data_IF_276162716318
#
_entry.id   IF_276162716318
#
_cell.length_a   1.000
_cell.length_b   1.000
_cell.length_c   1.000
_cell.angle_alpha   90.00
_cell.angle_beta   90.00
_cell.angle_gamma   90.00
#
_symmetry.space_group_name_H-M   'P 1'
#
loop_
_entity.id
_entity.type
_entity.pdbx_description
1 polymer ?
#
# COMPACT_ATOMS: atom_id res chain seq x y z
N UNK A 1 28.03 35.84 28.54
CA UNK A 1 28.99 34.33 29.09
C UNK A 1 30.08 35.05 28.18
N UNK A 2 31.77 35.63 28.66
CA UNK A 2 32.70 35.50 28.10
C UNK A 2 34.05 34.89 27.15
N UNK A 3 34.55 35.19 26.62
CA UNK A 3 36.01 34.51 26.34
C UNK A 3 36.38 33.54 27.15
N UNK A 4 36.38 34.01 28.67
CA UNK A 4 37.46 33.14 30.05
C UNK A 4 36.16 31.70 30.22
N UNK A 5 35.05 31.62 29.96
CA UNK A 5 34.37 30.64 30.04
C UNK A 5 34.54 29.92 29.11
N UNK A 6 34.74 30.18 27.82
CA UNK A 6 34.74 29.68 26.45
C UNK A 6 36.06 28.59 26.56
N UNK A 7 37.38 29.79 26.82
CA UNK A 7 38.57 28.98 27.07
C UNK A 7 38.53 27.94 27.92
N UNK A 8 38.32 27.81 29.44
CA UNK A 8 37.71 27.14 30.32
C UNK A 8 36.99 26.07 30.17
N UNK A 9 36.08 25.82 29.38
CA UNK A 9 35.62 24.80 28.47
C UNK A 9 36.37 24.19 27.22
N UNK A 10 37.21 24.53 27.14
CA UNK A 10 37.90 24.44 25.59
C UNK A 10 39.35 23.70 26.37
N UNK A 11 39.59 24.14 27.31
CA UNK A 11 40.78 23.32 28.28
C UNK A 11 40.45 21.87 28.82
N UNK A 12 39.32 22.10 29.77
CA UNK A 12 38.59 20.74 30.22
C UNK A 12 38.47 19.89 29.07
N UNK A 13 37.91 20.30 27.99
CA UNK A 13 37.71 19.12 27.02
C UNK A 13 38.94 18.35 26.22
N UNK A 14 40.03 19.19 25.88
CA UNK A 14 40.90 19.27 25.38
C UNK A 14 41.60 17.90 26.65
N UNK A 15 41.88 18.42 27.98
CA UNK A 15 42.03 17.43 29.05
C UNK A 15 41.33 15.93 29.44
N UNK A 16 40.08 16.23 28.80
CA UNK A 16 39.65 14.46 28.75
C UNK A 16 40.06 13.76 28.64
N UNK A 17 39.58 12.63 29.91
CA UNK A 17 40.51 11.30 29.81
C UNK A 17 40.13 10.41 28.34
N UNK A 18 40.30 9.48 27.91
CA UNK A 18 39.65 8.63 26.48
C UNK A 18 38.60 8.04 27.53
N UNK A 19 38.37 8.20 28.52
CA UNK A 19 36.78 6.93 28.68
C UNK A 19 35.92 8.57 28.95
N UNK A 20 36.41 10.14 29.33
CA UNK A 20 35.64 11.23 29.55
C UNK A 20 34.58 11.05 27.92
N UNK A 21 36.15 10.91 26.95
CA UNK A 21 35.77 11.52 25.60
C UNK A 21 34.95 10.46 24.97
N UNK A 22 35.05 9.01 25.46
CA UNK A 22 34.10 8.03 25.03
C UNK A 22 32.35 8.22 25.33
N UNK A 23 32.21 8.77 27.08
CA UNK A 23 30.60 8.85 27.34
C UNK A 23 30.24 10.25 26.63
N UNK A 24 31.31 10.57 25.58
CA UNK A 24 30.71 12.51 25.59
C UNK A 24 30.18 11.92 24.24
N UNK A 25 31.20 11.47 23.50
CA UNK A 25 30.74 10.50 22.04
C UNK A 25 29.41 9.63 22.57
N UNK A 26 28.89 8.88 23.13
CA UNK A 26 28.30 7.76 22.96
C UNK A 26 26.68 8.82 23.38
N UNK A 27 26.48 9.66 23.98
CA UNK A 27 25.83 10.57 24.49
C UNK A 27 25.31 11.73 23.48
N UNK A 28 26.13 12.11 22.35
CA UNK A 28 26.30 13.11 21.74
C UNK A 28 25.78 12.22 20.49
N UNK A 29 26.35 10.89 20.50
CA UNK A 29 25.47 10.30 19.76
C UNK A 29 23.98 9.39 20.15
N UNK A 30 23.74 9.06 20.95
CA UNK A 30 22.32 8.93 21.52
C UNK A 30 21.55 9.94 21.29
N UNK A 31 22.33 11.17 21.60
CA UNK A 31 20.90 12.49 21.54
C UNK A 31 20.86 13.05 20.42
N UNK A 32 21.32 13.16 19.15
CA UNK A 32 21.49 12.67 17.60
C UNK A 32 20.79 11.99 17.12
N UNK A 33 20.71 10.53 17.68
CA UNK A 33 20.01 9.27 17.50
C UNK A 33 18.26 10.03 17.73
N UNK A 34 18.55 10.32 19.48
CA UNK A 34 17.17 10.00 20.28
C UNK A 34 16.42 11.77 19.18
N UNK A 35 16.98 12.61 19.15
CA UNK A 35 16.22 13.46 18.38
C UNK A 35 15.99 13.31 16.71
N UNK A 36 16.88 12.58 16.04
CA UNK A 36 16.61 12.42 14.89
C UNK A 36 15.27 11.50 14.61
N UNK A 37 14.97 10.27 15.51
CA UNK A 37 14.10 9.46 16.32
C UNK A 37 12.60 9.94 15.69
N UNK A 38 12.67 11.15 17.37
CA UNK A 38 11.81 12.05 17.90
C UNK A 38 11.21 12.81 16.71
N UNK A 39 11.89 13.67 15.93
CA UNK A 39 11.39 14.84 14.82
C UNK A 39 10.86 13.51 13.66
N UNK A 40 11.73 12.65 13.32
CA UNK A 40 11.12 11.78 11.77
C UNK A 40 10.35 10.91 12.19
N UNK A 41 10.34 9.80 13.07
CA UNK A 41 9.31 9.10 13.53
C UNK A 41 7.95 9.14 13.76
N UNK A 42 7.60 10.54 13.80
CA UNK A 42 6.15 10.89 13.39
C UNK A 42 6.13 11.17 12.36
N UNK A 43 6.77 11.65 11.22
CA UNK A 43 6.89 12.37 9.68
C UNK A 43 6.54 11.23 8.97
N UNK A 44 7.47 9.95 9.36
CA UNK A 44 7.17 8.70 8.95
C UNK A 44 6.03 7.97 9.41
N UNK A 45 4.95 7.77 10.47
CA UNK A 45 4.03 7.47 10.87
C UNK A 45 2.99 7.68 9.63
N UNK A 46 3.03 8.62 9.23
CA UNK A 46 1.54 9.04 8.39
C UNK A 46 2.11 8.13 7.12
N UNK A 47 3.47 7.90 6.69
CA UNK A 47 3.86 7.27 5.33
C UNK A 47 3.64 5.55 6.01
N UNK A 48 3.77 5.68 6.91
CA UNK A 48 3.73 3.65 7.47
C UNK A 48 2.03 3.48 7.09
N UNK A 49 1.32 4.50 7.85
CA UNK A 49 -0.28 4.70 8.08
C UNK A 49 -0.89 4.42 6.27
N UNK A 50 -0.12 5.73 5.48
CA UNK A 50 -0.61 5.72 3.95
C UNK A 50 -0.39 4.02 3.32
N UNK A 51 0.90 3.41 3.62
CA UNK A 51 1.39 2.34 3.43
C UNK A 51 0.56 1.25 3.04
N UNK A 52 -0.04 0.85 4.97
CA UNK A 52 -1.23 0.18 5.60
C UNK A 52 -2.16 0.43 4.76
N UNK A 53 -2.97 1.27 4.33
CA UNK A 53 -4.47 1.72 4.29
C UNK A 53 -4.73 1.33 3.13
N UNK A 54 -3.25 2.35 2.25
CA UNK A 54 -3.78 2.02 0.64
C UNK A 54 -3.16 1.53 -0.30
N UNK A 55 -1.68 1.31 0.20
CA UNK A 55 -0.75 0.75 -1.02
C UNK A 55 -0.62 -0.83 -0.66
N UNK A 56 -1.12 -1.11 0.70
CA UNK A 56 -1.05 -3.11 0.93
C UNK A 56 -2.12 -3.37 0.01
N UNK A 57 -3.27 -3.16 0.29
CA UNK A 57 -4.20 -3.62 -0.57
C UNK A 57 -4.15 -3.56 -2.27
N UNK A 58 -3.47 -2.48 -2.63
CA UNK A 58 -3.30 -2.51 -4.22
C UNK A 58 -2.01 -3.04 -4.82
N UNK A 59 -1.22 -4.02 -3.76
CA UNK A 59 0.04 -4.67 -3.68
C UNK A 59 -0.42 -5.88 -3.87
N UNK A 60 -1.33 -6.04 -2.89
CA UNK A 60 -1.73 -7.24 -2.81
C UNK A 60 -2.70 -8.05 -3.83
N UNK A 61 -3.70 -7.16 -4.57
CA UNK A 61 -4.89 -7.22 -5.44
C UNK A 61 -3.63 -7.13 -7.09
N UNK A 62 -2.44 -6.68 -7.00
CA UNK A 62 -1.94 -6.62 -8.31
C UNK A 62 -0.87 -8.16 -8.05
N UNK A 63 -0.22 -8.54 -6.89
CA UNK A 63 0.28 -9.45 -6.64
C UNK A 63 -1.23 -10.84 -7.03
N UNK A 64 -2.44 -10.86 -6.84
CA UNK A 64 -3.23 -11.41 -6.76
C UNK A 64 -3.48 -11.90 -8.23
N UNK A 65 -3.92 -10.49 -9.27
CA UNK A 65 -3.87 -10.50 -10.37
C UNK A 65 -2.55 -11.58 -11.36
N UNK A 66 -1.37 -11.45 -11.04
CA UNK A 66 -0.02 -11.68 -11.56
C UNK A 66 -0.41 -13.16 -11.65
N UNK A 67 -0.81 -13.98 -10.39
CA UNK A 67 -0.64 -15.35 -10.31
C UNK A 67 -1.37 -16.21 -11.22
N UNK A 68 -3.11 -15.06 -12.01
CA UNK A 68 -3.70 -15.55 -12.59
C UNK A 68 -3.96 -15.00 -13.73
N UNK A 69 -2.81 -15.26 -14.75
CA UNK A 69 -2.60 -14.37 -16.32
C UNK A 69 -3.88 -14.96 -17.15
N UNK A 70 -4.12 -16.50 -16.94
CA UNK A 70 -5.22 -17.18 -17.83
C UNK A 70 -6.75 -15.94 -17.78
N UNK A 71 -6.68 -15.09 -16.90
CA UNK A 71 -7.78 -14.12 -16.21
C UNK A 71 -8.26 -13.36 -17.66
N UNK A 72 -6.92 -12.68 -18.29
CA UNK A 72 -6.80 -11.90 -19.45
C UNK A 72 -5.72 -12.25 -20.40
N UNK A 73 -6.08 -13.73 -20.54
CA UNK A 73 -5.14 -14.41 -21.54
C UNK A 73 -6.45 -14.04 -23.00
N UNK A 74 -7.55 -13.72 -23.21
CA UNK A 74 -8.30 -13.29 -23.89
C UNK A 74 -8.62 -11.70 -23.64
N UNK A 75 -8.03 -10.90 -24.89
CA UNK A 75 -8.54 -9.71 -25.06
C UNK A 75 -10.15 -9.12 -24.71
N UNK A 76 -11.16 -10.16 -25.18
CA UNK A 76 -12.33 -10.12 -25.31
C UNK A 76 -12.81 -10.52 -24.21
N UNK A 77 -12.10 -10.80 -22.71
CA UNK A 77 -12.75 -11.37 -21.60
C UNK A 77 -13.45 -9.88 -21.30
N UNK A 78 -14.50 -10.33 -20.78
CA UNK A 78 -15.37 -9.40 -20.02
C UNK A 78 -15.17 -9.72 -18.41
N UNK A 79 -14.66 -9.33 -17.41
CA UNK A 79 -14.28 -9.39 -16.18
C UNK A 79 -15.29 -8.65 -14.91
N UNK A 80 -16.17 -9.37 -14.24
CA UNK A 80 -16.72 -8.88 -13.18
C UNK A 80 -15.97 -8.91 -11.63
N UNK A 81 -16.00 -7.88 -11.17
CA UNK A 81 -15.26 -7.43 -9.99
C UNK A 81 -16.57 -7.25 -9.14
N UNK A 82 -17.17 -8.45 -8.35
CA UNK A 82 -18.08 -8.25 -7.03
C UNK A 82 -17.87 -7.67 -5.99
N UNK A 83 -16.87 -8.12 -5.94
CA UNK A 83 -16.02 -7.21 -4.58
C UNK A 83 -14.56 -6.26 -4.61
N UNK A 84 -14.15 -5.61 -3.72
CA UNK A 84 -12.60 -5.45 -3.87
C UNK A 84 -12.17 -4.74 -2.71
N UNK A 85 -11.30 -4.52 -2.36
CA UNK A 85 -10.83 -4.14 -1.10
C UNK A 85 -10.71 -2.04 -1.14
N UNK A 86 -11.26 -1.63 -2.28
CA UNK A 86 -11.16 -0.17 -2.62
C UNK A 86 -12.43 0.51 -2.51
N UNK A 87 -12.28 1.03 -1.04
CA UNK A 87 -13.73 1.76 -0.93
C UNK A 87 -13.76 3.13 -1.51
N UNK A 88 -12.71 4.34 -1.40
CA UNK A 88 -12.36 4.80 -1.77
C UNK A 88 -11.61 5.20 -3.38
N UNK A 89 -11.30 4.22 -3.81
CA UNK A 89 -10.28 4.23 -5.30
C UNK A 89 -11.27 3.14 -6.44
N UNK A 90 -12.33 3.80 -6.58
CA UNK A 90 -13.16 2.46 -7.54
C UNK A 90 -12.27 2.23 -8.26
N UNK A 91 -11.73 3.32 -9.18
CA UNK A 91 -10.88 2.73 -10.29
C UNK A 91 -9.62 2.16 -10.23
N UNK A 92 -9.46 1.71 -8.94
CA UNK A 92 -8.11 0.60 -9.03
C UNK A 92 -8.22 -0.70 -9.27
N UNK A 93 -8.90 -1.27 -9.13
CA UNK A 93 -8.60 -2.77 -9.75
C UNK A 93 -9.19 -3.17 -11.55
N UNK A 94 -9.74 -1.87 -11.79
CA UNK A 94 -10.01 -1.48 -13.64
C UNK A 94 -8.58 -0.91 -13.87
N UNK A 95 -7.91 -0.43 -12.74
CA UNK A 95 -6.18 0.25 -13.57
C UNK A 95 -5.30 -1.56 -13.22
N UNK A 96 -5.36 -1.81 -12.14
CA UNK A 96 -4.55 -2.81 -11.89
C UNK A 96 -4.40 -4.18 -12.79
N UNK A 97 -5.85 -4.43 -13.16
CA UNK A 97 -6.09 -5.83 -14.31
C UNK A 97 -5.85 -5.20 -15.80
N UNK A 98 -5.64 -3.81 -15.82
CA UNK A 98 -5.24 -3.29 -17.37
C UNK A 98 -3.69 -3.42 -17.42
N UNK A 99 -2.86 -2.78 -16.48
CA UNK A 99 -1.27 -2.77 -16.27
C UNK A 99 -1.05 -4.38 -15.90
N UNK A 100 -1.26 -5.29 -15.20
CA UNK A 100 -1.08 -6.94 -15.02
C UNK A 100 -1.37 -7.33 -16.46
N UNK A 101 -2.29 -7.23 -16.88
CA UNK A 101 -3.00 -7.93 -18.36
C UNK A 101 -2.04 -6.94 -19.73
N UNK A 102 -1.52 -6.10 -19.55
CA UNK A 102 -0.82 -5.07 -20.66
C UNK A 102 -2.15 -4.82 -21.53
N UNK A 103 -2.47 -5.03 -21.34
CA UNK A 103 -4.01 -4.60 -22.49
C UNK A 103 -5.16 -3.49 -21.75
N UNK A 104 -4.89 -2.41 -22.70
CA UNK A 104 -5.88 -1.68 -22.25
C UNK A 104 -7.72 -1.56 -23.01
N UNK A 105 -8.16 -2.80 -23.75
CA UNK A 105 -9.03 -2.77 -24.34
C UNK A 105 -9.45 -3.97 -23.67
N UNK A 106 -9.24 -4.55 -22.19
CA UNK A 106 -9.91 -5.11 -20.93
C UNK A 106 -11.23 -4.76 -20.27
N UNK A 107 -12.33 -5.40 -21.23
CA UNK A 107 -13.52 -5.17 -20.12
C UNK A 107 -13.76 -5.03 -18.66
N UNK A 108 -12.95 -4.51 -17.79
CA UNK A 108 -13.24 -4.76 -16.17
C UNK A 108 -14.37 -4.19 -16.09
N UNK A 109 -15.65 -4.52 -15.32
CA UNK A 109 -16.63 -3.99 -14.63
C UNK A 109 -16.37 -4.50 -13.25
N UNK A 110 -17.08 -2.95 -12.60
CA UNK A 110 -17.47 -3.79 -10.71
C UNK A 110 -18.69 -3.25 -10.92
N UNK A 111 -19.48 -4.68 -9.74
CA UNK A 111 -20.24 -5.04 -9.81
C UNK A 111 -21.33 -3.75 -8.67
N UNK A 112 -20.29 -3.12 -8.00
CA UNK A 112 -20.88 -2.14 -7.06
C UNK A 112 -21.60 -0.53 -8.16
N UNK A 113 -20.59 -0.34 -9.43
CA UNK A 113 -20.50 0.65 -9.90
C UNK A 113 -22.04 0.35 -10.85
N UNK A 114 -22.06 -0.88 -11.11
CA UNK A 114 -23.25 -1.35 -12.14
C UNK A 114 -24.29 -0.35 -11.91
N UNK A 115 -25.31 0.39 -12.52
CA UNK A 115 -26.85 1.27 -12.88
C UNK A 115 -27.51 0.58 -14.02
N UNK A 116 -28.36 0.13 -14.60
CA UNK A 116 -29.04 -0.79 -13.37
C UNK A 116 -28.40 -1.96 -12.78
N UNK A 117 -28.67 -2.58 -11.67
CA UNK A 117 -28.03 -3.78 -11.05
C UNK A 117 -28.19 -5.27 -12.17
N UNK A 118 -26.94 -5.73 -12.61
CA UNK A 118 -26.98 -6.44 -13.90
C UNK A 118 -28.37 -7.87 -13.34
N UNK A 119 -28.93 -8.40 -14.20
CA UNK A 119 -29.85 -9.31 -13.91
C UNK A 119 -28.55 -10.76 -14.17
N UNK A 120 -29.50 -12.06 -13.77
CA UNK A 120 -28.99 -13.33 -14.16
C UNK A 120 -28.23 -13.83 -15.86
N UNK A 121 -29.23 -12.40 -16.48
CA UNK A 121 -28.61 -13.09 -17.84
C UNK A 121 -27.37 -11.91 -18.03
N UNK A 122 -27.36 -11.19 -17.62
CA UNK A 122 -26.21 -10.02 -17.87
C UNK A 122 -24.91 -10.60 -17.02
N UNK A 123 -25.13 -11.44 -15.79
CA UNK A 123 -24.19 -11.78 -15.35
C UNK A 123 -23.42 -13.16 -15.71
N UNK A 124 -24.02 -14.08 -16.67
CA UNK A 124 -23.94 -14.74 -17.21
C UNK A 124 -22.90 -14.89 -18.32
N UNK A 125 -22.97 -13.27 -18.97
CA UNK A 125 -21.93 -12.96 -20.09
C UNK A 125 -20.53 -12.47 -19.80
N UNK A 126 -20.59 -12.26 -17.98
CA UNK A 126 -18.62 -12.55 -17.67
C UNK A 126 -18.23 -13.71 -17.41
N UNK A 127 -17.56 -14.64 -18.80
CA UNK A 127 -16.81 -15.46 -18.04
C UNK A 127 -15.85 -15.37 -17.00
N UNK A 128 -15.40 -14.38 -16.15
CA UNK A 128 -14.79 -14.81 -15.26
C UNK A 128 -15.29 -13.29 -13.98
N UNK A 129 -15.96 -13.83 -12.85
CA UNK A 129 -16.57 -12.71 -12.01
C UNK A 129 -15.35 -13.06 -10.74
N UNK A 130 -14.80 -12.35 -10.32
CA UNK A 130 -13.94 -12.07 -9.13
C UNK A 130 -14.01 -11.50 -7.54
N UNK A 131 -14.17 -11.96 -6.56
CA UNK A 131 -14.52 -11.14 -5.81
C UNK A 131 -13.18 -11.26 -4.36
N UNK A 132 -13.10 -10.50 -3.67
CA UNK A 132 -11.92 -10.28 -2.54
C UNK A 132 -12.28 -11.26 -1.50
N UNK A 133 -11.31 -11.63 -1.31
CA UNK A 133 -11.46 -13.02 0.22
C UNK A 133 -10.05 -13.00 0.51
N UNK A 134 -9.72 -12.97 1.89
CA UNK A 134 -8.74 -12.95 2.52
C UNK A 134 -6.89 -12.40 1.86
N UNK A 135 -7.71 -11.12 1.26
CA UNK A 135 -6.40 -10.82 0.51
C UNK A 135 -5.79 -10.77 -0.75
N UNK A 136 -6.86 -11.73 -1.42
CA UNK A 136 -6.65 -11.48 -2.86
C UNK A 136 -8.32 -12.13 -3.91
N UNK A 137 -8.23 -11.53 -4.94
CA UNK A 137 -8.85 -12.01 -5.77
C UNK A 137 -9.35 -13.39 -5.69
N UNK A 138 -10.45 -13.92 -5.61
CA UNK A 138 -10.47 -15.50 -6.23
C UNK A 138 -11.86 -15.56 -7.02
N UNK A 139 -11.42 -16.54 -7.93
CA UNK A 139 -12.67 -16.51 -9.08
C UNK A 139 -13.66 -17.66 -8.34
N UNK A 140 -14.98 -16.56 -8.78
CA UNK A 140 -16.30 -16.93 -8.73
C UNK A 140 -17.26 -17.70 -9.51
N UNK A 141 -18.17 -18.28 -9.28
CA UNK A 141 -19.24 -18.86 -10.32
C UNK A 141 -19.48 -17.50 -10.39
N UNK A 142 -20.29 -16.64 -11.57
CA UNK A 142 -20.72 -15.72 -12.18
C UNK A 142 -22.46 -15.73 -11.93
N UNK A 143 -22.85 -17.49 -11.76
CA UNK A 143 -24.20 -17.48 -11.79
C UNK A 143 -24.60 -17.58 -10.64
N UNK A 144 -23.41 -17.71 -9.41
CA UNK A 144 -23.29 -17.86 -7.84
C UNK A 144 -23.97 -16.72 -6.92
N UNK A 145 -23.49 -15.42 -8.10
CA UNK A 145 -23.56 -13.92 -7.42
C UNK A 145 -24.97 -13.30 -7.39
N UNK A 146 -25.53 -13.11 -5.63
CA UNK A 146 -26.13 -12.91 -5.44
C UNK A 146 -27.27 -11.33 -6.50
N UNK A 147 -28.08 -11.87 -6.77
CA UNK A 147 -28.76 -10.34 -7.84
C UNK A 147 -29.41 -9.97 -6.83
N UNK A 148 -28.93 -8.46 -6.71
CA UNK A 148 -29.29 -6.88 -5.49
C UNK A 148 -30.54 -6.86 -6.41
N UNK A 149 -31.94 -7.23 -5.97
CA UNK A 149 -32.99 -6.14 -6.35
C UNK A 149 -33.44 -5.32 -5.35
#
# INVERSE_FOLDING_TARGET
>A
AGLTDLRLRFTRAINASAFERGYAEVAVFSLTAAFLLWVHVPKRQFQIDYWQKDLLPIHQAAESFRKHPEWWSDPKTKILIVSDPFKDMHWAPIFIGILTARNMDLQIHRLPDMNPKPDEAILRTFPVALQWQENQFVRVDSAAVPVLR
#
